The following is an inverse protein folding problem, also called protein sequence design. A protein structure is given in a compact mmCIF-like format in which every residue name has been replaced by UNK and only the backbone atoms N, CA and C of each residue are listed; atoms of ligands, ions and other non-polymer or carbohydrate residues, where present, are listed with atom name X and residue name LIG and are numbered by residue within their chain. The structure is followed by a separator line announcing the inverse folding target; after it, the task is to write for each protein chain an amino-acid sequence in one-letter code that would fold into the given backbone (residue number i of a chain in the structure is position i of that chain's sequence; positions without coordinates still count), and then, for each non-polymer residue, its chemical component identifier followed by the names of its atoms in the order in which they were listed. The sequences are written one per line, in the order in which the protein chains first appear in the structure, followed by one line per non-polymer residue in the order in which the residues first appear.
data_IF_477070915876
#
_entry.id   IF_477070915876
#
_cell.length_a   1.000
_cell.length_b   1.000
_cell.length_c   1.000
_cell.angle_alpha   90.00
_cell.angle_beta   90.00
_cell.angle_gamma   90.00
#
_symmetry.space_group_name_H-M   'P 1'
#
loop_
_entity.id
_entity.type
_entity.pdbx_description
1 polymer ?
#
# COMPACT_ATOMS: atom_id res chain seq x y z
N UNK A 1 7.76 66.68 -17.63
CA UNK A 1 8.29 65.33 -17.24
C UNK A 1 7.00 64.70 -16.75
N UNK A 2 7.31 63.40 -17.19
CA UNK A 2 5.95 62.29 -17.14
C UNK A 2 5.94 61.74 -15.96
N UNK A 3 5.26 61.53 -15.32
CA UNK A 3 4.57 60.56 -13.72
C UNK A 3 4.95 59.38 -13.75
N UNK A 4 6.03 58.17 -13.54
CA UNK A 4 5.78 57.26 -13.68
C UNK A 4 5.01 56.78 -12.47
N UNK A 5 3.64 56.01 -12.93
CA UNK A 5 2.56 55.21 -12.18
C UNK A 5 3.47 54.00 -11.82
N UNK A 6 3.87 53.66 -10.89
CA UNK A 6 4.47 51.96 -9.94
C UNK A 6 3.01 51.37 -10.10
N UNK A 7 3.05 50.36 -10.87
CA UNK A 7 1.87 49.05 -10.87
C UNK A 7 1.98 48.37 -9.57
N UNK A 8 1.51 48.78 -8.26
CA UNK A 8 1.58 47.76 -7.62
C UNK A 8 0.57 46.48 -7.63
N UNK A 9 0.77 45.28 -7.66
CA UNK A 9 0.70 44.06 -7.76
C UNK A 9 0.29 43.87 -6.80
N UNK A 10 -1.38 44.15 -5.91
CA UNK A 10 -1.53 43.67 -5.01
C UNK A 10 -1.25 41.91 -4.21
N UNK A 11 -0.69 41.95 -3.03
CA UNK A 11 -0.55 40.50 -2.58
C UNK A 11 -2.47 40.16 -2.24
N UNK A 12 -2.75 39.01 -2.62
CA UNK A 12 -3.63 38.20 -1.77
C UNK A 12 -3.96 38.38 -1.06
N UNK A 13 -4.77 38.98 0.06
CA UNK A 13 -4.66 39.28 1.29
C UNK A 13 -4.78 38.21 2.51
N UNK A 14 -4.36 37.19 3.61
CA UNK A 14 -4.90 36.04 4.27
C UNK A 14 -5.89 35.74 4.50
N UNK A 15 -7.06 36.33 4.19
CA UNK A 15 -8.24 36.52 5.05
C UNK A 15 -9.36 36.00 3.39
N UNK A 16 -8.51 36.07 2.48
CA UNK A 16 -9.30 35.94 1.12
C UNK A 16 -9.35 34.45 0.49
N UNK A 17 -8.28 33.22 1.66
CA UNK A 17 -7.75 32.08 1.50
C UNK A 17 -8.52 31.49 2.92
N UNK A 18 -9.11 32.24 3.61
CA UNK A 18 -9.85 31.52 4.54
C UNK A 18 -11.34 31.08 4.39
N UNK A 19 -11.98 31.91 3.38
CA UNK A 19 -13.17 32.02 2.92
C UNK A 19 -13.35 31.15 1.94
N UNK A 20 -12.56 30.63 1.53
CA UNK A 20 -12.05 29.79 -0.18
C UNK A 20 -12.34 28.10 0.65
N UNK A 21 -12.02 28.75 2.23
CA UNK A 21 -11.77 26.94 2.65
C UNK A 21 -13.14 26.88 3.19
N UNK A 22 -14.36 27.41 3.61
CA UNK A 22 -15.38 26.94 4.21
C UNK A 22 -16.58 26.19 3.10
N UNK A 23 -16.06 26.80 1.77
CA UNK A 23 -16.95 26.10 0.63
C UNK A 23 -16.73 24.63 0.27
N UNK A 24 -15.10 24.84 0.23
CA UNK A 24 -14.92 23.55 -0.54
C UNK A 24 -14.84 22.38 0.90
N UNK A 25 -15.18 20.97 0.26
CA UNK A 25 -15.79 20.06 0.73
C UNK A 25 -14.08 19.33 1.35
N UNK A 26 -13.66 19.17 -0.18
CA UNK A 26 -12.02 18.61 0.64
C UNK A 26 -11.55 18.77 1.97
N UNK A 27 -11.55 20.29 2.22
CA UNK A 27 -10.77 21.04 3.18
C UNK A 27 -11.98 20.92 4.29
N UNK A 28 -12.69 20.13 4.70
CA UNK A 28 -13.95 20.00 5.31
C UNK A 28 -13.48 18.60 6.00
N UNK A 29 -12.62 18.14 7.50
CA UNK A 29 -13.06 17.32 7.69
C UNK A 29 -14.10 16.59 8.43
N UNK A 30 -14.87 17.18 8.78
CA UNK A 30 -16.81 16.72 9.18
C UNK A 30 -17.49 16.30 8.03
N UNK A 31 -16.56 16.36 6.67
CA UNK A 31 -17.22 15.42 5.74
C UNK A 31 -16.64 14.09 5.58
N UNK A 32 -15.17 13.94 5.91
CA UNK A 32 -15.02 12.90 5.25
C UNK A 32 -15.33 11.42 6.03
N UNK A 33 -15.43 10.59 5.43
CA UNK A 33 -15.90 9.01 5.51
C UNK A 33 -14.79 8.24 6.10
N UNK A 34 -14.32 7.59 7.48
CA UNK A 34 -13.34 6.53 7.33
C UNK A 34 -13.41 5.32 6.34
N UNK A 35 -12.69 4.68 5.70
CA UNK A 35 -12.37 3.41 5.40
C UNK A 35 -12.89 2.04 5.95
N UNK A 36 -14.17 1.44 5.49
CA UNK A 36 -14.17 0.20 6.16
C UNK A 36 -12.86 -0.57 6.32
N UNK A 37 -12.91 -1.63 7.54
CA UNK A 37 -12.13 -2.12 8.33
C UNK A 37 -11.75 -3.45 7.83
N UNK A 38 -12.55 -4.22 6.99
CA UNK A 38 -12.69 -5.41 5.70
C UNK A 38 -12.18 -5.24 4.85
N UNK A 39 -11.47 -4.63 4.23
CA UNK A 39 -11.03 -4.22 2.43
C UNK A 39 -10.56 -6.08 2.03
N UNK A 40 -11.62 -6.60 1.42
CA UNK A 40 -10.55 -7.89 1.10
C UNK A 40 -11.07 -7.79 -1.05
N UNK A 41 -10.30 -7.94 -1.40
CA UNK A 41 -8.80 -8.56 -1.29
C UNK A 41 -7.96 -7.79 -0.51
N UNK A 42 -7.36 -8.45 0.81
CA UNK A 42 -6.63 -7.80 1.15
C UNK A 42 -5.08 -8.58 1.52
N UNK A 43 -3.73 -8.14 1.69
CA UNK A 43 -2.73 -8.98 2.10
C UNK A 43 -2.17 -7.96 3.40
N UNK A 44 -1.85 -9.05 4.12
CA UNK A 44 -1.26 -9.32 5.61
C UNK A 44 0.37 -9.51 5.41
N UNK A 45 0.98 -8.50 5.41
CA UNK A 45 2.78 -9.50 5.91
C UNK A 45 2.61 -8.76 7.43
N UNK A 46 3.49 -9.92 7.79
CA UNK A 46 3.77 -10.23 9.20
C UNK A 46 5.73 -10.63 9.48
N UNK A 47 5.86 -9.52 10.52
CA UNK A 47 7.54 -9.17 10.55
C UNK A 47 8.03 -9.58 11.52
N UNK A 48 9.33 -9.58 12.18
CA UNK A 48 9.76 -9.84 13.15
C UNK A 48 10.47 -8.19 13.46
N UNK A 49 9.89 -7.46 14.48
CA UNK A 49 10.77 -6.44 13.68
C UNK A 49 11.73 -5.89 14.88
N UNK A 50 12.41 -6.70 15.59
CA UNK A 50 13.72 -6.99 16.35
C UNK A 50 14.68 -7.27 15.23
N UNK A 51 14.02 -7.91 14.24
CA UNK A 51 14.54 -8.39 13.00
C UNK A 51 15.86 -7.33 12.09
N UNK A 52 14.71 -5.94 12.17
CA UNK A 52 14.53 -4.97 11.32
C UNK A 52 14.47 -5.19 10.16
N UNK A 53 13.64 -5.89 9.58
CA UNK A 53 12.94 -6.54 8.23
C UNK A 53 11.68 -5.24 7.97
N UNK A 54 11.36 -4.69 8.61
CA UNK A 54 10.43 -3.54 7.90
C UNK A 54 10.44 -3.01 6.65
N UNK A 55 12.17 -2.53 6.06
CA UNK A 55 12.04 -2.12 5.37
C UNK A 55 11.95 -2.69 4.05
N UNK A 56 11.86 -4.34 4.26
CA UNK A 56 11.34 -5.66 3.42
C UNK A 56 10.14 -6.01 3.22
N UNK A 57 9.27 -5.77 4.32
CA UNK A 57 8.07 -5.56 4.33
C UNK A 57 7.33 -4.28 3.44
N UNK A 58 8.05 -3.44 3.76
CA UNK A 58 7.37 -1.78 2.66
C UNK A 58 7.56 -2.25 1.14
N UNK A 59 9.11 -2.60 0.64
CA UNK A 59 9.44 -2.68 -0.36
C UNK A 59 8.04 -3.92 -1.11
N UNK A 60 8.38 -5.15 -0.10
CA UNK A 60 7.00 -6.09 -0.77
C UNK A 60 5.67 -5.67 -0.76
N UNK A 61 5.34 -4.86 0.05
CA UNK A 61 3.96 -4.20 -0.65
C UNK A 61 3.90 -3.17 -1.52
N UNK A 62 5.06 -2.31 -1.98
CA UNK A 62 5.18 -1.62 -2.94
C UNK A 62 4.94 -2.71 -4.44
N UNK A 63 5.97 -3.52 -4.23
CA UNK A 63 5.98 -4.32 -5.35
C UNK A 63 4.78 -4.62 -6.08
N UNK A 64 3.59 -5.56 -4.80
CA UNK A 64 2.03 -6.54 -4.70
C UNK A 64 1.23 -4.69 -5.07
N UNK A 65 1.23 -3.78 -4.93
CA UNK A 65 0.76 -2.79 -5.03
C UNK A 65 0.83 -2.24 -6.66
N UNK A 66 1.77 -2.15 -6.98
CA UNK A 66 2.16 -1.72 -8.28
C UNK A 66 1.75 -2.92 -9.18
N UNK A 67 1.92 -4.37 -8.74
CA UNK A 67 1.61 -5.06 -9.86
C UNK A 67 -0.24 -5.27 -9.41
N UNK A 68 -0.67 -5.34 -8.96
CA UNK A 68 -1.80 -5.42 -8.43
C UNK A 68 -3.13 -4.22 -8.00
N UNK A 69 -2.98 -3.34 -8.78
CA UNK A 69 -3.43 -1.83 -8.91
C UNK A 69 -4.94 -1.96 -7.99
N UNK A 70 -5.73 -1.16 -7.29
CA UNK A 70 -7.18 -1.25 -7.30
C UNK A 70 -7.82 -1.31 -8.75
N UNK A 71 -9.05 -2.01 -8.65
CA UNK A 71 -9.65 -2.73 -7.67
C UNK A 71 -9.44 -3.95 -7.40
N UNK A 72 -7.97 -4.36 -7.54
CA UNK A 72 -8.09 -6.11 -7.72
C UNK A 72 -7.20 -6.41 -5.95
N UNK A 73 -6.43 -5.31 -5.41
CA UNK A 73 -6.26 -5.73 -4.45
C UNK A 73 -6.44 -4.61 -3.49
N UNK A 74 -6.85 -4.73 -2.35
CA UNK A 74 -7.85 -3.13 -1.62
C UNK A 74 -6.97 -2.64 -0.90
N UNK A 75 -6.01 -3.22 0.27
CA UNK A 75 -5.55 -3.30 1.16
C UNK A 75 -4.09 -3.79 1.01
N UNK A 76 -2.86 -3.66 1.80
CA UNK A 76 -1.90 -4.23 2.66
C UNK A 76 -1.75 -3.60 4.33
N UNK A 77 -1.73 -4.72 4.82
CA UNK A 77 -1.02 -4.34 6.43
C UNK A 77 -0.08 -4.95 6.31
N UNK A 78 0.95 -4.44 7.23
CA UNK A 78 2.14 -4.51 7.45
C UNK A 78 2.12 -4.73 9.36
N UNK A 79 2.37 -5.60 9.84
CA UNK A 79 2.17 -6.00 11.48
C UNK A 79 3.60 -6.42 11.84
N UNK A 80 4.48 -5.25 12.55
CA UNK A 80 5.19 -5.72 13.46
C UNK A 80 4.85 -6.51 14.52
N UNK A 81 5.94 -7.75 14.44
CA UNK A 81 5.28 -8.91 15.53
C UNK A 81 6.97 -8.50 16.15
N UNK A 82 7.14 -8.58 17.56
CA UNK A 82 8.38 -8.23 18.79
C UNK A 82 8.05 -9.75 20.18
N UNK A 83 7.14 -10.39 19.68
CA UNK A 83 7.75 -11.65 20.63
C UNK A 83 8.55 -12.37 20.48
N UNK A 84 9.33 -13.04 21.56
CA UNK A 84 10.66 -13.76 20.91
C UNK A 84 9.93 -14.98 20.29
N UNK A 85 8.22 -15.93 20.61
CA UNK A 85 7.76 -17.34 19.49
C UNK A 85 8.10 -16.36 18.15
N UNK A 86 7.69 -15.21 17.97
CA UNK A 86 7.45 -14.82 16.51
C UNK A 86 9.31 -14.04 15.64
N UNK A 87 9.88 -14.22 16.66
CA UNK A 87 11.64 -14.68 16.00
C UNK A 87 12.02 -15.05 15.21
N UNK A 88 12.36 -13.88 14.05
CA UNK A 88 12.64 -14.29 12.45
C UNK A 88 11.26 -15.13 11.42
N UNK A 89 10.56 -14.27 12.18
CA UNK A 89 8.99 -14.74 11.33
C UNK A 89 8.91 -13.38 9.95
N UNK A 90 8.56 -13.80 8.58
CA UNK A 90 8.27 -12.94 7.74
C UNK A 90 6.82 -13.96 7.34
N UNK A 91 5.93 -13.77 6.92
CA UNK A 91 5.03 -14.14 6.28
C UNK A 91 4.36 -13.41 5.28
N UNK A 92 3.42 -13.68 4.34
CA UNK A 92 2.51 -13.16 4.02
C UNK A 92 1.24 -13.80 3.50
N UNK A 93 0.03 -13.11 4.29
CA UNK A 93 -0.92 -14.14 3.92
C UNK A 93 -1.84 -13.24 3.08
N UNK A 94 -2.91 -13.85 2.42
CA UNK A 94 -3.58 -13.67 1.80
C UNK A 94 -5.40 -13.75 2.15
N UNK A 95 -6.06 -12.64 2.15
CA UNK A 95 -7.53 -12.39 2.70
C UNK A 95 -7.94 -12.17 1.66
N UNK A 96 -9.03 -13.25 1.30
CA UNK A 96 -10.25 -12.91 0.76
C UNK A 96 -11.37 -13.07 1.09
N UNK A 97 -12.45 -12.67 0.05
CA UNK A 97 -13.90 -12.67 0.83
C UNK A 97 -14.77 -14.00 0.92
N UNK A 98 -15.48 -14.37 1.94
CA UNK A 98 -15.86 -16.11 1.87
C UNK A 98 -14.69 -17.03 2.05
N UNK A 99 -13.42 -16.85 1.90
CA UNK A 99 -12.59 -17.57 2.12
C UNK A 99 -11.76 -17.20 3.67
N UNK A 100 -10.99 -18.70 3.93
CA UNK A 100 -9.85 -18.24 5.52
C UNK A 100 -8.77 -17.71 4.62
N UNK A 101 -8.29 -16.99 5.46
CA UNK A 101 -6.67 -16.44 5.18
C UNK A 101 -6.08 -17.41 4.47
N UNK A 102 -5.14 -17.43 3.29
CA UNK A 102 -4.07 -18.10 3.16
C UNK A 102 -2.82 -17.66 3.28
N UNK A 103 -2.05 -18.72 3.36
CA UNK A 103 -0.74 -18.52 3.46
C UNK A 103 0.31 -18.54 2.33
N UNK A 104 1.03 -17.21 1.47
CA UNK A 104 0.99 -17.02 0.31
C UNK A 104 2.82 -17.17 0.38
N UNK A 105 3.24 -16.76 1.40
CA UNK A 105 5.14 -17.36 1.64
C UNK A 105 5.35 -17.27 3.18
N UNK A 106 5.70 -17.99 3.56
CA UNK A 106 6.73 -17.95 4.74
C UNK A 106 8.06 -18.05 4.85
N UNK A 107 9.09 -17.34 5.59
CA UNK A 107 10.09 -17.46 5.36
C UNK A 107 11.24 -18.73 6.30
N UNK A 108 10.75 -19.31 6.99
CA UNK A 108 11.19 -20.53 7.16
C UNK A 108 10.53 -21.94 6.76
N UNK A 109 9.40 -21.95 6.02
CA UNK A 109 8.87 -22.92 5.61
C UNK A 109 10.16 -22.98 3.54
N UNK A 110 9.80 -21.56 3.36
CA UNK A 110 10.81 -21.66 1.97
C UNK A 110 11.90 -21.36 2.06
N UNK A 111 12.84 -20.89 2.97
CA UNK A 111 13.79 -21.20 3.28
C UNK A 111 14.01 -19.69 3.00
N UNK A 112 13.83 -18.64 3.06
CA UNK A 112 14.41 -17.74 2.54
C UNK A 112 13.09 -16.41 2.61
N UNK A 113 13.86 -15.03 2.23
CA UNK A 113 12.50 -14.37 1.60
C UNK A 113 11.91 -14.41 0.39
N UNK A 114 10.53 -13.65 0.01
CA UNK A 114 9.86 -13.76 -1.27
C UNK A 114 10.80 -13.33 -2.20
N UNK A 115 10.99 -14.66 -3.18
CA UNK A 115 11.01 -14.00 -4.23
C UNK A 115 9.92 -13.34 -4.87
N UNK A 116 10.20 -12.29 -5.54
CA UNK A 116 9.00 -11.58 -6.27
C UNK A 116 8.23 -12.13 -7.06
N UNK A 117 8.92 -12.75 -7.92
CA UNK A 117 8.11 -13.39 -8.89
C UNK A 117 7.62 -14.42 -8.89
N UNK A 118 8.09 -15.17 -7.87
CA UNK A 118 7.20 -16.19 -6.85
C UNK A 118 5.89 -16.18 -6.43
N UNK A 119 5.91 -15.19 -5.64
CA UNK A 119 5.16 -13.94 -4.97
C UNK A 119 4.00 -13.61 -5.75
N UNK A 120 4.48 -12.71 -6.20
CA UNK A 120 3.16 -12.26 -7.37
C UNK A 120 2.40 -13.57 -8.22
N UNK A 121 3.05 -14.36 -8.37
CA UNK A 121 2.69 -15.41 -8.94
C UNK A 121 1.51 -16.40 -8.15
N UNK A 122 1.55 -16.54 -7.55
CA UNK A 122 0.87 -17.42 -6.15
C UNK A 122 -0.51 -16.65 -6.05
N UNK A 123 0.22 -14.94 -5.73
CA UNK A 123 -1.13 -14.09 -5.16
C UNK A 123 -1.83 -13.89 -6.37
N UNK A 124 -1.42 -13.71 -7.76
CA UNK A 124 -2.42 -13.54 -9.52
C UNK A 124 -3.26 -14.85 -8.86
N UNK A 125 -2.61 -16.02 -9.00
CA UNK A 125 -3.76 -17.22 -8.95
C UNK A 125 -4.40 -17.28 -8.22
N UNK A 126 -4.68 -16.51 -7.33
CA UNK A 126 -5.85 -16.44 -6.88
C UNK A 126 -6.92 -15.05 -7.13
N UNK A 127 -6.12 -14.48 -7.07
CA UNK A 127 -6.59 -12.80 -7.07
C UNK A 127 -7.18 -12.23 -8.92
N UNK A 128 -6.41 -12.87 -9.68
CA UNK A 128 -6.54 -12.28 -11.11
C UNK A 128 -6.54 -13.93 -11.49
N UNK A 129 -6.84 -14.95 -11.88
CA UNK A 129 -6.31 -16.18 -12.77
C UNK A 129 -6.33 -15.63 -14.16
N UNK A 130 -5.72 -16.70 -14.47
CA UNK A 130 -5.36 -16.25 -16.32
C UNK A 130 -4.42 -14.52 -16.64
N UNK A 131 -4.26 -13.84 -15.52
CA UNK A 131 -3.71 -12.79 -16.11
C UNK A 131 -1.90 -13.12 -16.23
N UNK A 132 -1.80 -12.42 -17.62
CA UNK A 132 -0.50 -12.68 -17.79
C UNK A 132 0.39 -11.46 -16.76
N UNK A 133 1.23 -11.59 -16.07
CA UNK A 133 2.42 -10.86 -15.45
C UNK A 133 3.91 -10.61 -15.96
N UNK A 134 3.69 -10.68 -17.73
CA UNK A 134 4.61 -10.58 -19.03
C UNK A 134 6.10 -11.13 -18.31
N UNK A 135 7.03 -10.59 -17.79
CA UNK A 135 8.19 -11.10 -17.34
C UNK A 135 8.37 -12.05 -16.38
N UNK A 136 7.48 -11.88 -14.93
CA UNK A 136 7.20 -12.61 -14.04
C UNK A 136 6.73 -13.84 -14.57
N UNK A 137 5.79 -14.28 -15.77
CA UNK A 137 5.37 -15.16 -16.40
C UNK A 137 6.41 -16.52 -17.07
N UNK A 138 7.27 -15.75 -17.34
CA UNK A 138 8.15 -16.72 -18.33
C UNK A 138 9.30 -17.33 -17.23
N UNK A 139 9.32 -18.63 -17.35
CA UNK A 139 10.35 -19.37 -17.04
C UNK A 139 12.08 -18.35 -17.27
N UNK A 140 12.39 -18.63 -16.59
CA UNK A 140 13.55 -17.46 -16.09
C UNK A 140 14.55 -19.05 -17.29
N UNK A 141 15.19 -18.65 -17.94
CA UNK A 141 15.93 -19.25 -18.73
C UNK A 141 17.74 -19.21 -18.18
#
# INVERSE_FOLDING_TARGET
MAESAGVYCPMPSEQDNVEQAKGNPALNSSTFIPPAPLMSPSIIIEFCDRCRWLHRATWVSTELFLTFPPPVLKAISIIPLNSEETGGRFRVWLNLEGSPPQLMWDRKIEGGFPELKGLKQRIRDYVQPGKSLGHSDKKSE
#
